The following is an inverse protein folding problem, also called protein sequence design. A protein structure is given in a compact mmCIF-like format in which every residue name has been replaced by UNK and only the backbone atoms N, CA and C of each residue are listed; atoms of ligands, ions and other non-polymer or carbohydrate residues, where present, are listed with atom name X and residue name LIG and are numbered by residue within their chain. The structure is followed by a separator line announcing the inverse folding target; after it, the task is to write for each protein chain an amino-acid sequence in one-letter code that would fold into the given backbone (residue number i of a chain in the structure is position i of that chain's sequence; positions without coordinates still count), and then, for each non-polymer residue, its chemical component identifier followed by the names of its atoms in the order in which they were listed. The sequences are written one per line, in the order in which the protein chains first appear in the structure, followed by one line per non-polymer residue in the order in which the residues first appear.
data_IF_666836294130
#
_entry.id   IF_666836294130
#
_cell.length_a   1.000
_cell.length_b   1.000
_cell.length_c   1.000
_cell.angle_alpha   90.00
_cell.angle_beta   90.00
_cell.angle_gamma   90.00
#
_symmetry.space_group_name_H-M   'P 1'
#
loop_
_entity.id
_entity.type
_entity.pdbx_description
1 polymer ?
#
# COMPACT_ATOMS: atom_id res chain seq x y z
N UNK A 1 7.08 -3.33 -7.01
CA UNK A 1 6.33 -4.29 -5.89
C UNK A 1 5.80 -5.60 -6.28
N UNK A 2 5.86 -6.30 -7.34
CA UNK A 2 5.84 -7.25 -7.87
C UNK A 2 7.18 -8.05 -7.48
N UNK A 3 8.51 -7.88 -7.13
CA UNK A 3 9.82 -8.26 -6.87
C UNK A 3 9.95 -8.16 -5.27
N UNK A 4 8.88 -7.79 -4.33
CA UNK A 4 9.53 -7.78 -3.18
C UNK A 4 8.92 -8.65 -2.24
N UNK A 5 10.15 -9.41 -1.31
CA UNK A 5 9.86 -10.71 -0.95
C UNK A 5 8.74 -11.02 -0.03
N UNK A 6 8.35 -10.10 0.57
CA UNK A 6 7.09 -10.02 1.48
C UNK A 6 5.96 -9.16 0.62
N UNK A 7 5.44 -9.18 -0.42
CA UNK A 7 4.37 -9.11 -1.46
C UNK A 7 3.99 -10.24 -2.08
N UNK A 8 2.79 -11.11 -1.71
CA UNK A 8 2.83 -12.02 -2.16
C UNK A 8 1.61 -11.97 -3.63
N UNK A 9 0.70 -10.80 -3.11
CA UNK A 9 -0.14 -10.47 -4.36
C UNK A 9 -0.07 -8.92 -4.23
N UNK A 10 0.29 -8.47 -6.42
CA UNK A 10 0.34 -6.85 -6.26
C UNK A 10 -1.61 -6.71 -7.18
N UNK A 11 -2.04 -5.12 -7.11
CA UNK A 11 -3.00 -5.46 -7.86
C UNK A 11 -3.61 -3.93 -7.82
N UNK A 12 -3.50 -3.38 -9.18
CA UNK A 12 -3.71 -2.10 -9.52
C UNK A 12 -5.08 -1.62 -9.67
N UNK A 13 -5.56 -0.15 -9.33
CA UNK A 13 -6.98 0.23 -9.59
C UNK A 13 -7.52 0.11 -8.16
N UNK A 14 -9.15 0.29 -8.49
CA UNK A 14 -9.80 0.02 -6.98
C UNK A 14 -9.97 -0.74 -6.38
N UNK A 15 -9.26 -0.69 -4.79
CA UNK A 15 -8.96 -1.79 -3.96
C UNK A 15 -10.58 -2.51 -3.43
N UNK A 16 -11.65 -2.03 -4.07
CA UNK A 16 -12.77 -2.57 -3.67
C UNK A 16 -13.25 -4.27 -4.85
N UNK A 17 -12.60 -3.76 -5.66
CA UNK A 17 -12.59 -4.37 -6.87
C UNK A 17 -11.75 -6.09 -6.21
N UNK A 18 -10.80 -5.80 -5.51
CA UNK A 18 -9.88 -6.63 -4.79
C UNK A 18 -10.54 -7.84 -3.89
N UNK A 19 -11.49 -7.00 -3.00
CA UNK A 19 -12.38 -7.46 -2.13
C UNK A 19 -13.38 -8.89 -2.55
N UNK A 20 -13.74 -8.48 -3.66
CA UNK A 20 -14.76 -9.48 -4.50
C UNK A 20 -14.00 -10.61 -5.07
N UNK A 21 -12.59 -11.09 -4.77
CA UNK A 21 -11.83 -11.61 -5.43
C UNK A 21 -12.13 -13.38 -4.22
N UNK A 22 -12.27 -14.48 -4.87
CA UNK A 22 -12.32 -15.81 -4.45
C UNK A 22 -11.52 -16.15 -3.82
N UNK A 23 -10.07 -15.77 -3.91
CA UNK A 23 -8.74 -16.13 -3.37
C UNK A 23 -7.85 -15.16 -3.21
N UNK A 24 -7.87 -14.05 -2.59
CA UNK A 24 -6.97 -13.51 -2.31
C UNK A 24 -5.64 -13.48 -1.62
N UNK A 25 -4.62 -12.94 -1.94
CA UNK A 25 -3.20 -13.84 -1.53
C UNK A 25 -2.42 -12.42 -0.46
N UNK A 26 -2.11 -12.98 0.29
CA UNK A 26 -1.62 -12.19 1.39
C UNK A 26 -0.02 -12.06 1.88
N UNK A 27 0.60 -11.00 2.64
CA UNK A 27 0.29 -9.29 1.70
C UNK A 27 -0.19 -8.91 0.86
N UNK A 28 -1.22 -8.12 0.81
CA UNK A 28 -1.53 -7.84 -0.72
C UNK A 28 -0.85 -6.36 -0.84
N UNK A 29 -0.81 -6.27 -2.22
CA UNK A 29 -0.14 -4.47 -2.46
C UNK A 29 -1.10 -3.75 -3.67
N UNK A 30 -1.51 -2.94 -3.22
CA UNK A 30 -2.24 -2.14 -3.90
C UNK A 30 -2.18 -0.62 -4.55
N UNK A 31 -1.78 -0.37 -5.68
CA UNK A 31 -1.83 0.70 -6.09
C UNK A 31 -2.79 1.29 -6.80
N UNK A 32 -3.26 2.80 -6.37
CA UNK A 32 -4.06 3.36 -6.93
C UNK A 32 -4.13 4.92 -7.66
N UNK A 33 -4.05 5.24 -8.87
CA UNK A 33 -3.60 6.04 -8.99
C UNK A 33 -4.94 7.63 -9.41
N UNK A 34 -5.13 8.52 -8.87
CA UNK A 34 -6.00 9.68 -8.01
C UNK A 34 -6.18 10.42 -8.85
N UNK A 35 -4.80 10.92 -9.22
CA UNK A 35 -5.54 12.16 -10.31
C UNK A 35 -3.95 12.08 -10.74
N UNK A 36 -3.61 13.12 -12.11
CA UNK A 36 -2.77 13.21 -13.00
C UNK A 36 -2.76 14.85 -13.41
N UNK A 37 -1.58 15.63 -12.98
CA UNK A 37 -1.61 17.08 -13.52
C UNK A 37 -0.21 17.28 -13.93
N UNK A 38 -0.35 18.26 -15.25
CA UNK A 38 0.73 18.36 -16.13
C UNK A 38 1.16 19.99 -15.53
N UNK A 39 2.26 20.23 -14.71
CA UNK A 39 3.38 21.04 -14.31
C UNK A 39 4.49 21.84 -15.14
N UNK A 40 4.73 22.25 -16.28
CA UNK A 40 5.45 22.88 -17.22
C UNK A 40 5.76 21.71 -17.65
N UNK A 41 7.30 20.87 -18.00
CA UNK A 41 7.64 19.59 -18.74
C UNK A 41 7.58 18.66 -17.46
N UNK A 42 6.52 18.18 -16.40
CA UNK A 42 6.62 17.33 -15.72
C UNK A 42 5.32 16.99 -15.29
N UNK A 43 5.04 15.47 -15.11
CA UNK A 43 3.66 15.14 -15.36
C UNK A 43 3.55 14.56 -13.47
N UNK A 44 2.88 15.24 -12.72
CA UNK A 44 2.56 14.72 -10.75
C UNK A 44 1.06 14.05 -11.26
N UNK A 45 1.70 12.67 -10.68
CA UNK A 45 0.75 12.03 -10.15
C UNK A 45 0.00 11.74 -9.09
N UNK A 46 -0.84 11.84 -8.67
CA UNK A 46 -1.29 11.31 -6.76
C UNK A 46 -1.72 10.37 -7.24
N UNK A 47 -0.88 9.07 -6.31
CA UNK A 47 -0.92 8.11 -6.11
C UNK A 47 -1.28 7.62 -4.52
N UNK A 48 -2.00 6.67 -4.67
CA UNK A 48 -2.29 5.59 -3.45
C UNK A 48 -1.69 4.18 -3.27
N UNK A 49 -1.22 3.93 -2.19
CA UNK A 49 0.03 2.59 -2.19
C UNK A 49 -0.66 1.81 -0.72
N UNK A 50 -1.44 0.95 -1.06
CA UNK A 50 -2.32 0.17 -0.04
C UNK A 50 -1.88 -1.09 0.21
N UNK A 51 -1.08 -1.50 1.76
CA UNK A 51 -0.52 -2.36 1.95
C UNK A 51 -1.23 -3.40 2.83
N UNK A 52 -1.80 -4.39 2.46
CA UNK A 52 -2.82 -4.92 3.49
C UNK A 52 -2.47 -6.35 3.80
N UNK A 53 -3.19 -6.78 4.93
CA UNK A 53 -3.14 -8.40 5.14
C UNK A 53 -4.64 -8.93 6.34
N UNK A 54 -4.45 -9.94 6.37
CA UNK A 54 -5.50 -10.67 6.83
C UNK A 54 -5.58 -10.60 8.27
N UNK A 55 -6.47 -10.73 8.65
CA UNK A 55 -6.52 -10.47 10.73
C UNK A 55 -6.27 -11.69 10.93
N UNK A 56 -6.03 -12.18 11.92
CA UNK A 56 -6.34 -13.46 12.39
C UNK A 56 -6.59 -13.29 14.16
N UNK A 57 -7.86 -13.66 14.55
CA UNK A 57 -8.44 -13.74 15.51
C UNK A 57 -7.47 -14.69 16.37
N UNK A 58 -6.82 -14.80 17.39
CA UNK A 58 -5.97 -14.86 18.64
C UNK A 58 -7.18 -16.05 18.97
N UNK A 59 -7.34 -17.22 18.48
CA UNK A 59 -7.88 -18.38 19.09
C UNK A 59 -7.57 -18.62 20.22
N UNK A 60 -8.58 -18.45 21.15
CA UNK A 60 -7.70 -19.19 22.89
C UNK A 60 -8.34 -20.43 22.90
N UNK A 61 -7.88 -21.33 22.04
CA UNK A 61 -8.20 -22.52 21.76
C UNK A 61 -7.16 -23.37 22.05
N UNK A 62 -6.44 -22.55 23.23
CA UNK A 62 -5.34 -23.91 23.61
C UNK A 62 -5.69 -24.59 24.75
N UNK A 63 -7.22 -25.24 24.74
CA UNK A 63 -7.30 -26.42 25.47
C UNK A 63 -5.90 -26.89 26.29
N UNK A 64 -5.49 -26.83 27.15
CA UNK A 64 -4.75 -27.60 27.41
C UNK A 64 -4.02 -26.49 28.61
N UNK A 65 -4.92 -26.61 29.94
CA UNK A 65 -4.21 -26.94 31.56
C UNK A 65 -2.89 -25.80 31.83
N UNK A 66 -3.52 -24.84 32.85
CA UNK A 66 -2.44 -24.37 33.77
C UNK A 66 -1.42 -23.09 33.33
N UNK A 67 -2.15 -21.82 34.07
CA UNK A 67 -1.65 -20.97 34.33
C UNK A 67 -2.10 -19.45 33.14
N UNK A 68 -3.41 -19.49 33.28
CA UNK A 68 -3.93 -18.03 33.62
C UNK A 68 -2.97 -16.86 34.42
N UNK A 69 -2.00 -16.59 33.89
CA UNK A 69 -1.13 -15.67 33.85
C UNK A 69 -1.64 -14.82 32.98
N UNK A 70 -3.16 -13.67 33.74
CA UNK A 70 -3.56 -12.75 32.84
C UNK A 70 -2.05 -11.85 32.33
N UNK A 71 -1.62 -11.86 31.26
CA UNK A 71 -0.79 -10.68 30.87
C UNK A 71 -2.36 -9.62 30.01
N UNK A 72 -1.66 -8.45 31.01
CA UNK A 72 -2.84 -7.62 30.78
C UNK A 72 -3.00 -6.35 29.05
N UNK A 73 -2.44 -7.44 28.63
CA UNK A 73 -2.28 -6.76 26.94
C UNK A 73 -2.14 -8.01 25.94
N UNK A 74 -3.57 -9.01 26.36
CA UNK A 74 -3.75 -9.94 25.40
C UNK A 74 -4.80 -9.13 24.13
N UNK A 75 -3.93 -8.87 22.78
CA UNK A 75 -4.56 -8.29 21.72
C UNK A 75 -5.53 -9.40 21.41
N UNK A 76 -6.61 -8.60 21.29
CA UNK A 76 -7.61 -10.62 20.73
C UNK A 76 -7.65 -10.56 19.36
N UNK A 77 -6.82 -9.95 18.83
CA UNK A 77 -6.37 -10.45 17.28
C UNK A 77 -4.58 -9.90 16.72
N UNK A 78 -4.15 -9.63 16.22
CA UNK A 78 -2.85 -9.89 15.78
C UNK A 78 -2.90 -8.19 14.54
N UNK A 79 -3.87 -7.29 14.58
CA UNK A 79 -3.93 -6.28 14.04
C UNK A 79 -2.54 -5.41 14.54
N UNK A 80 -1.89 -5.74 15.74
CA UNK A 80 -0.75 -4.55 15.97
C UNK A 80 0.52 -5.11 14.79
N UNK A 81 0.71 -6.23 15.14
CA UNK A 81 1.64 -6.92 13.95
C UNK A 81 1.65 -6.59 12.82
N UNK A 82 0.22 -6.83 12.14
CA UNK A 82 0.09 -6.34 10.87
C UNK A 82 0.49 -4.80 10.30
N UNK A 83 0.11 -4.09 11.02
CA UNK A 83 0.04 -2.33 10.96
C UNK A 83 2.35 -2.59 11.08
N UNK A 84 2.60 -3.08 11.56
CA UNK A 84 4.30 -2.91 11.98
C UNK A 84 4.55 -3.18 10.38
N UNK A 85 4.41 -4.79 10.50
CA UNK A 85 4.87 -5.29 9.09
C UNK A 85 4.45 -4.23 7.77
N UNK A 86 3.07 -4.12 7.80
CA UNK A 86 2.64 -3.88 6.68
C UNK A 86 2.93 -1.86 6.54
N UNK A 87 3.43 -1.53 7.46
CA UNK A 87 4.56 -0.24 7.47
C UNK A 87 5.63 -0.14 7.11
N UNK A 88 6.33 -1.62 7.61
CA UNK A 88 7.29 -1.68 7.04
C UNK A 88 7.82 -1.83 5.55
N UNK A 89 7.04 -2.53 5.15
CA UNK A 89 6.77 -3.06 3.77
C UNK A 89 6.64 -1.61 3.04
N UNK A 90 5.51 -0.85 3.47
CA UNK A 90 5.17 0.71 2.99
C UNK A 90 6.88 1.15 2.77
N UNK A 91 7.21 1.72 3.66
CA UNK A 91 8.56 2.19 3.83
C UNK A 91 9.70 1.41 3.19
N UNK A 92 10.14 0.33 2.56
CA UNK A 92 10.70 -0.21 2.06
C UNK A 92 10.64 0.07 0.71
N UNK A 93 9.42 0.16 0.05
CA UNK A 93 9.22 0.51 -1.71
C UNK A 93 9.12 1.74 -1.57
N UNK A 94 9.09 2.23 -0.74
CA UNK A 94 9.20 3.87 -0.64
C UNK A 94 10.28 4.58 -1.05
N UNK A 95 11.09 3.98 0.51
CA UNK A 95 12.97 4.50 -0.26
C UNK A 95 12.76 3.79 -1.30
N UNK A 96 13.14 2.48 -1.72
CA UNK A 96 13.48 2.20 -2.79
C UNK A 96 12.71 2.94 -4.21
N UNK A 97 11.43 3.27 -4.40
CA UNK A 97 11.65 4.04 -5.25
C UNK A 97 12.02 5.60 -5.56
N UNK A 98 12.44 6.15 -4.36
CA UNK A 98 12.93 7.17 -4.07
C UNK A 98 14.25 7.51 -4.85
N UNK A 99 15.16 5.86 -4.47
CA UNK A 99 16.64 5.98 -4.36
C UNK A 99 17.55 4.73 -5.19
N UNK A 100 16.12 4.07 -5.86
CA UNK A 100 16.90 2.89 -7.12
C UNK A 100 16.20 3.53 -8.20
N UNK A 101 15.14 4.61 -8.44
CA UNK A 101 14.25 4.68 -9.40
C UNK A 101 14.62 5.98 -9.74
N UNK A 102 15.46 6.26 -10.86
CA UNK A 102 15.76 7.28 -11.92
C UNK A 102 14.67 8.30 -12.56
N UNK A 103 13.95 7.48 -13.02
CA UNK A 103 12.91 8.14 -13.69
C UNK A 103 11.65 8.95 -13.05
N UNK A 104 11.44 8.58 -11.55
CA UNK A 104 10.61 8.96 -10.91
C UNK A 104 11.09 9.59 -9.70
N UNK A 105 10.47 10.99 -9.38
CA UNK A 105 10.58 11.39 -8.11
C UNK A 105 9.24 11.97 -7.10
N UNK A 106 9.56 11.34 -5.80
CA UNK A 106 8.20 11.41 -5.06
C UNK A 106 8.54 13.06 -4.04
N UNK A 107 7.40 13.55 -4.41
CA UNK A 107 7.49 15.11 -4.14
C UNK A 107 6.65 14.84 -2.89
N UNK A 108 6.91 15.95 -1.96
CA UNK A 108 6.42 16.46 -0.64
C UNK A 108 6.73 15.20 0.80
N UNK A 109 5.61 15.23 1.52
CA UNK A 109 4.96 14.91 2.51
C UNK A 109 4.51 13.50 2.32
N UNK A 110 5.10 12.02 2.09
CA UNK A 110 3.83 11.38 2.25
C UNK A 110 3.08 10.96 3.78
N UNK A 111 1.89 10.49 3.21
CA UNK A 111 0.91 10.91 4.67
C UNK A 111 0.25 9.03 4.77
N UNK A 112 1.02 8.83 5.91
CA UNK A 112 0.13 6.67 5.87
C UNK A 112 -0.76 6.77 6.95
N UNK A 113 -2.06 6.68 6.61
CA UNK A 113 -3.00 6.32 7.25
C UNK A 113 -3.28 5.07 7.57
N UNK A 114 -3.99 4.38 8.84
CA UNK A 114 -3.94 3.22 9.09
C UNK A 114 -5.16 2.34 8.74
N UNK A 115 -5.82 1.89 8.71
CA UNK A 115 -7.20 1.09 8.36
C UNK A 115 -6.96 -0.37 8.95
N UNK A 116 -8.48 -0.68 9.89
CA UNK A 116 -8.62 -2.09 10.07
C UNK A 116 -10.38 -2.17 9.79
N UNK A 117 -10.42 -3.72 9.51
CA UNK A 117 -11.76 -4.34 8.73
C UNK A 117 -12.53 -3.52 8.26
N UNK A 118 -11.86 -2.64 6.81
CA UNK A 118 -12.37 -2.36 5.86
C UNK A 118 -12.71 -3.42 4.85
N UNK A 119 -14.04 -3.70 4.05
CA UNK A 119 -14.61 -4.65 3.49
C UNK A 119 -14.53 -6.04 3.91
N UNK A 120 -15.38 -5.74 5.29
CA UNK A 120 -16.20 -7.19 5.78
C UNK A 120 -15.40 -8.39 5.59
N UNK A 121 -14.03 -8.33 5.25
CA UNK A 121 -12.93 -9.47 4.99
C UNK A 121 -11.72 -9.72 6.50
N UNK A 122 -11.76 -8.76 7.09
CA UNK A 122 -10.70 -8.53 8.49
C UNK A 122 -9.89 -8.18 7.81
N UNK A 123 -9.53 -6.86 7.22
CA UNK A 123 -8.39 -6.75 6.97
C UNK A 123 -7.69 -5.54 7.49
N UNK A 124 -6.38 -5.54 7.93
CA UNK A 124 -5.71 -4.29 8.19
C UNK A 124 -4.80 -3.72 7.32
N UNK A 125 -4.15 -3.00 7.74
CA UNK A 125 -2.94 -2.50 7.28
C UNK A 125 -2.85 -1.04 7.13
N UNK A 126 -1.76 -0.09 5.90
CA UNK A 126 -1.93 1.14 5.90
C UNK A 126 -2.15 1.25 4.47
N UNK A 127 -2.56 2.90 4.31
CA UNK A 127 -2.29 3.50 2.96
C UNK A 127 -1.38 4.60 2.91
N UNK A 128 -0.75 4.46 2.23
CA UNK A 128 0.14 5.46 1.83
C UNK A 128 -0.34 6.66 0.64
N UNK A 129 -0.26 7.89 0.74
CA UNK A 129 -0.49 8.97 -0.10
C UNK A 129 0.39 10.18 -0.34
N UNK A 130 1.10 9.99 -1.73
CA UNK A 130 2.21 10.56 -1.92
C UNK A 130 1.93 11.50 -3.75
N UNK A 131 2.55 12.11 -3.83
CA UNK A 131 2.88 12.67 -5.54
C UNK A 131 4.09 12.01 -6.19
N UNK A 132 3.80 11.09 -7.17
CA UNK A 132 4.99 10.96 -8.33
C UNK A 132 5.13 11.81 -9.29
N UNK A 133 6.60 12.62 -9.37
CA UNK A 133 6.50 13.52 -10.57
C UNK A 133 7.57 12.64 -11.25
N UNK A 134 7.30 12.76 -12.55
CA UNK A 134 8.02 12.26 -13.63
C UNK A 134 8.22 13.26 -14.94
N UNK A 135 9.54 13.60 -14.91
CA UNK A 135 9.68 14.67 -16.59
C UNK A 135 9.44 14.30 -18.33
N UNK A 136 8.78 15.14 -18.58
CA UNK A 136 7.78 14.56 -19.85
C UNK A 136 8.61 15.22 -20.22
N UNK A 137 9.84 14.23 -21.26
CA UNK A 137 10.66 14.43 -22.37
C UNK A 137 9.88 14.94 -23.48
N UNK A 138 8.80 14.92 -23.69
CA UNK A 138 8.07 15.37 -24.85
C UNK A 138 8.39 16.44 -25.74
N UNK A 139 9.03 16.51 -26.92
CA UNK A 139 9.37 17.81 -27.68
C UNK A 139 8.04 18.32 -27.96
N UNK A 140 8.06 19.77 -27.50
CA UNK A 140 6.90 20.58 -27.62
C UNK A 140 6.61 20.92 -29.03
N UNK A 141 7.42 20.58 -30.17
CA UNK A 141 7.42 20.62 -31.37
C UNK A 141 6.58 19.71 -32.18
N UNK A 142 5.90 19.09 -32.38
CA UNK A 142 4.55 17.94 -32.98
C UNK A 142 3.14 18.32 -32.98
N UNK A 143 3.80 19.31 -33.01
CA UNK A 143 1.92 20.40 -33.40
C UNK A 143 2.64 21.47 -34.50
N UNK A 144 2.52 20.76 -35.47
CA UNK A 144 2.53 21.94 -36.74
C UNK A 144 1.56 21.47 -37.21
N UNK A 145 0.48 22.70 -36.54
CA UNK A 145 -0.59 23.10 -37.33
C UNK A 145 -0.35 23.86 -38.49
N UNK A 146 -0.69 23.06 -39.59
CA UNK A 146 -0.62 23.13 -40.97
C UNK A 146 -1.98 23.85 -41.02
N UNK A 147 -1.94 25.94 -41.59
CA UNK A 147 -3.44 25.92 -42.10
C UNK A 147 -3.94 25.23 -43.06
#
# INVERSE_FOLDING_TARGET
MENHPSIIQVTQGDIFGVDTREFPAYPLGNILITNARFVDSTTVYTCQLTIADKVKLKNNESEGVYNKQTVPYEGVDDTVDIHANTLAIINDLLSYTQYAVTNFDIDGDINCAAFKEQFNNGLAGWVASFDLTTHNDRPRCLFNLYP
#
